data_IF_079128059716
#
_entry.id   IF_079128059716
#
_cell.length_a   1.000
_cell.length_b   1.000
_cell.length_c   1.000
_cell.angle_alpha   90.00
_cell.angle_beta   90.00
_cell.angle_gamma   90.00
#
_symmetry.space_group_name_H-M   'P 1'
#
loop_
_entity.id
_entity.type
_entity.pdbx_description
1 polymer ?
#
# COMPACT_ATOMS: atom_id res chain seq x y z
N UNK A 1 -28.70 27.98 10.82
CA UNK A 1 -30.00 27.45 10.09
C UNK A 1 -28.85 26.64 9.27
N UNK A 2 -28.73 26.05 8.70
CA UNK A 2 -27.80 25.36 7.29
C UNK A 2 -28.26 26.36 6.24
N UNK A 3 -27.24 26.61 5.93
CA UNK A 3 -27.37 27.89 4.23
C UNK A 3 -26.73 27.48 3.30
N UNK A 4 -26.98 27.92 1.86
CA UNK A 4 -26.66 27.00 0.88
C UNK A 4 -25.25 27.53 0.67
N UNK A 5 -24.34 28.90 1.33
CA UNK A 5 -22.95 28.57 1.43
C UNK A 5 -22.44 27.90 2.54
N UNK A 6 -22.96 27.05 3.99
CA UNK A 6 -22.95 25.80 4.37
C UNK A 6 -22.88 24.95 3.59
N UNK A 7 -23.61 24.50 2.56
CA UNK A 7 -23.68 23.55 2.13
C UNK A 7 -22.46 23.92 0.82
N UNK A 8 -22.33 24.82 0.33
CA UNK A 8 -20.89 24.60 -0.57
C UNK A 8 -19.66 24.42 -0.05
N UNK A 9 -19.68 24.98 0.88
CA UNK A 9 -18.47 24.79 1.86
C UNK A 9 -17.96 23.46 2.00
N UNK A 10 -18.85 22.65 2.10
CA UNK A 10 -19.01 21.50 2.84
C UNK A 10 -18.82 20.53 2.02
N UNK A 11 -19.35 20.94 0.42
CA UNK A 11 -19.62 19.68 -0.39
C UNK A 11 -18.46 19.56 -1.04
N UNK A 12 -17.93 20.69 -0.75
CA UNK A 12 -16.40 20.90 -2.28
C UNK A 12 -15.20 20.06 -1.44
N UNK A 13 -14.37 19.34 -0.25
CA UNK A 13 -13.94 18.39 0.14
C UNK A 13 -14.69 17.45 -0.07
N UNK A 14 -15.62 16.64 -0.12
CA UNK A 14 -16.41 15.73 -0.17
C UNK A 14 -16.28 15.15 -1.70
N UNK A 15 -16.59 15.94 -2.54
CA UNK A 15 -16.64 15.75 -3.93
C UNK A 15 -15.47 15.77 -4.65
N UNK A 16 -14.05 16.32 -3.93
CA UNK A 16 -13.17 16.04 -4.58
C UNK A 16 -12.61 15.07 -3.79
N UNK A 17 -12.70 14.22 -2.92
CA UNK A 17 -12.51 12.90 -2.28
C UNK A 17 -13.14 11.55 -3.37
N UNK A 18 -14.08 11.87 -3.68
CA UNK A 18 -15.46 11.20 -4.44
C UNK A 18 -14.33 11.10 -6.00
N UNK A 19 -13.96 12.25 -6.50
CA UNK A 19 -13.26 12.38 -7.73
C UNK A 19 -12.38 11.99 -7.48
N UNK A 20 -10.99 11.78 -6.46
CA UNK A 20 -9.86 11.54 -6.45
C UNK A 20 -9.85 9.97 -6.60
N UNK A 21 -10.92 9.35 -5.84
CA UNK A 21 -11.20 8.11 -5.69
C UNK A 21 -11.51 7.62 -7.08
N UNK A 22 -12.28 8.13 -8.06
CA UNK A 22 -13.15 7.84 -9.42
C UNK A 22 -11.40 7.55 -9.95
N UNK A 23 -11.03 8.92 -9.99
CA UNK A 23 -10.06 9.49 -10.72
C UNK A 23 -8.82 7.86 -10.40
N UNK A 24 -8.60 7.62 -9.35
CA UNK A 24 -7.37 6.82 -9.34
C UNK A 24 -7.70 5.38 -9.34
N UNK A 25 -9.37 4.99 -9.79
CA UNK A 25 -9.76 3.12 -10.69
C UNK A 25 -9.50 3.65 -11.72
N UNK A 26 -10.21 4.36 -12.09
CA UNK A 26 -10.15 4.72 -13.88
C UNK A 26 -9.16 5.22 -14.79
N UNK A 27 -8.04 6.02 -14.05
CA UNK A 27 -6.94 6.57 -14.43
C UNK A 27 -7.52 8.00 -15.48
N UNK A 28 -8.50 8.26 -15.79
CA UNK A 28 -8.96 9.22 -16.71
C UNK A 28 -10.01 10.28 -15.79
N UNK A 29 -10.00 11.45 -16.18
CA UNK A 29 -10.53 12.65 -15.29
C UNK A 29 -11.89 12.51 -15.94
N UNK A 30 -11.91 11.99 -17.51
CA UNK A 30 -13.71 12.04 -17.87
C UNK A 30 -14.41 10.54 -16.85
N UNK A 31 -14.00 10.07 -17.45
CA UNK A 31 -14.53 8.90 -17.11
C UNK A 31 -14.87 8.86 -14.82
N UNK A 32 -14.05 9.52 -14.01
CA UNK A 32 -13.93 10.40 -12.69
C UNK A 32 -15.13 11.41 -13.05
N UNK A 33 -15.35 12.33 -13.75
CA UNK A 33 -16.62 13.50 -13.60
C UNK A 33 -18.07 12.82 -13.85
N UNK A 34 -18.04 11.82 -14.90
CA UNK A 34 -19.09 10.76 -15.35
C UNK A 34 -19.60 9.90 -13.84
N UNK A 35 -18.69 9.33 -13.25
CA UNK A 35 -18.57 8.58 -12.51
C UNK A 35 -19.48 9.29 -11.07
N UNK A 36 -18.55 10.25 -10.48
CA UNK A 36 -19.26 11.31 -9.64
C UNK A 36 -20.80 11.63 -9.58
N UNK A 37 -20.73 12.26 -10.88
CA UNK A 37 -21.85 12.77 -11.22
C UNK A 37 -23.19 11.64 -11.30
N UNK A 38 -22.65 10.51 -11.57
CA UNK A 38 -24.21 9.41 -11.34
C UNK A 38 -24.31 8.72 -9.80
N UNK A 39 -23.44 9.48 -9.48
CA UNK A 39 -23.30 9.16 -7.83
C UNK A 39 -24.27 10.13 -6.80
N UNK A 40 -23.96 11.22 -7.13
CA UNK A 40 -24.35 12.66 -6.88
C UNK A 40 -26.26 12.94 -7.33
N UNK A 41 -26.55 12.39 -8.57
CA UNK A 41 -27.75 12.80 -9.78
C UNK A 41 -27.92 14.35 -10.33
N UNK A 42 -26.24 14.01 -10.47
CA UNK A 42 -25.86 15.46 -11.58
C UNK A 42 -25.01 15.37 -13.04
N UNK A 43 -24.93 16.33 -13.45
CA UNK A 43 -24.37 16.11 -15.02
C UNK A 43 -23.31 16.50 -14.72
N UNK A 44 -21.97 15.66 -15.15
CA UNK A 44 -20.67 15.48 -15.49
C UNK A 44 -20.02 16.90 -15.50
N UNK A 45 -20.56 18.11 -16.33
CA UNK A 45 -20.35 19.45 -16.41
C UNK A 45 -20.34 20.17 -15.38
N UNK A 46 -21.88 19.81 -14.50
CA UNK A 46 -21.82 20.31 -13.15
C UNK A 46 -20.89 20.27 -12.17
N UNK A 47 -20.65 18.57 -11.92
CA UNK A 47 -19.24 18.45 -11.03
C UNK A 47 -17.99 19.08 -11.73
N UNK A 48 -17.79 19.21 -13.04
CA UNK A 48 -16.57 20.01 -13.25
C UNK A 48 -16.02 21.98 -12.77
N UNK A 49 -17.71 22.09 -13.37
CA UNK A 49 -17.79 23.20 -12.65
C UNK A 49 -17.38 23.57 -10.94
N UNK A 50 -18.57 22.67 -10.46
CA UNK A 50 -18.50 22.97 -9.05
C UNK A 50 -16.78 22.79 -8.58
N UNK A 51 -15.98 21.84 -8.71
CA UNK A 51 -14.14 21.30 -8.43
C UNK A 51 -13.91 22.64 -8.91
N UNK A 52 -14.11 23.12 -9.85
CA UNK A 52 -13.78 24.51 -10.56
C UNK A 52 -13.89 25.80 -10.33
N UNK A 53 -14.84 25.79 -9.10
CA UNK A 53 -15.03 26.80 -8.27
C UNK A 53 -16.22 27.86 -9.08
N UNK A 54 -16.60 27.50 -10.16
CA UNK A 54 -17.30 28.30 -11.39
C UNK A 54 -19.11 28.41 -10.18
N UNK A 55 -19.25 30.07 -10.42
CA UNK A 55 -20.30 30.50 -9.45
C UNK A 55 -21.82 30.00 -9.99
N UNK A 56 -21.96 29.48 -11.00
CA UNK A 56 -23.01 28.63 -11.79
C UNK A 56 -23.11 27.41 -11.14
N UNK A 57 -22.19 26.65 -10.31
CA UNK A 57 -22.30 25.57 -9.61
C UNK A 57 -23.01 25.62 -8.09
N UNK A 58 -23.74 25.91 -7.92
CA UNK A 58 -24.80 25.85 -6.92
C UNK A 58 -24.64 24.77 -6.40
N UNK A 59 -24.45 24.70 -4.65
CA UNK A 59 -25.00 22.97 -4.40
C UNK A 59 -26.06 23.62 -3.49
N UNK A 60 -27.46 23.43 -3.61
CA UNK A 60 -28.41 23.13 -3.29
C UNK A 60 -28.78 22.00 -1.86
N UNK A 61 -29.55 21.98 -0.72
CA UNK A 61 -29.47 21.21 0.25
C UNK A 61 -29.84 19.68 -0.44
N UNK A 62 -30.31 19.43 -1.36
CA UNK A 62 -30.53 18.30 -2.10
C UNK A 62 -29.03 17.89 -2.31
N UNK A 63 -28.34 18.68 -3.03
CA UNK A 63 -26.78 18.27 -4.10
C UNK A 63 -25.99 17.34 -2.76
N UNK A 64 -26.42 18.55 -1.70
CA UNK A 64 -25.20 17.95 -0.19
C UNK A 64 -26.26 17.25 0.29
N UNK A 65 -27.13 16.40 0.36
CA UNK A 65 -27.78 15.42 1.10
C UNK A 65 -27.26 14.14 -0.02
N UNK A 66 -27.46 14.66 -1.19
CA UNK A 66 -26.80 13.32 -2.42
C UNK A 66 -25.52 13.04 -2.39
N UNK A 67 -24.54 14.02 -2.08
CA UNK A 67 -22.85 14.50 -1.75
C UNK A 67 -22.24 13.44 -0.45
N UNK A 68 -23.29 13.95 0.13
CA UNK A 68 -22.92 13.24 1.95
C UNK A 68 -23.07 11.54 1.64
N UNK A 69 -24.41 11.68 1.52
CA UNK A 69 -24.66 10.06 0.65
C UNK A 69 -23.69 8.85 0.47
N UNK A 70 -23.39 9.55 -1.02
CA UNK A 70 -22.40 9.29 -1.75
C UNK A 70 -20.55 9.15 -0.89
N UNK A 71 -20.37 10.11 -0.48
CA UNK A 71 -19.39 9.50 0.34
C UNK A 71 -19.42 9.05 1.53
N UNK A 72 -20.19 8.67 1.94
CA UNK A 72 -20.79 7.68 3.06
C UNK A 72 -20.60 6.36 2.83
N UNK A 73 -21.20 5.97 1.50
CA UNK A 73 -20.77 4.80 0.78
C UNK A 73 -19.46 4.69 0.16
N UNK A 74 -18.39 5.40 0.33
CA UNK A 74 -17.38 5.74 -0.14
C UNK A 74 -16.75 4.84 1.30
N UNK A 75 -16.83 5.39 2.17
CA UNK A 75 -16.02 5.39 3.78
C UNK A 75 -16.39 3.78 4.08
N UNK A 76 -17.47 3.34 3.80
CA UNK A 76 -17.84 2.30 3.97
C UNK A 76 -17.15 1.22 3.31
N UNK A 77 -17.36 1.24 2.32
CA UNK A 77 -16.37 0.33 1.21
C UNK A 77 -14.99 0.53 1.18
N UNK A 78 -14.27 1.71 2.05
CA UNK A 78 -12.58 1.49 2.43
C UNK A 78 -12.62 0.84 3.48
N UNK A 79 -13.51 0.89 4.71
CA UNK A 79 -13.67 0.50 5.54
C UNK A 79 -14.06 -1.16 5.35
N UNK A 80 -14.76 -1.57 4.68
CA UNK A 80 -15.01 -3.17 4.33
C UNK A 80 -13.82 -3.56 3.22
N UNK A 81 -12.80 -3.38 2.68
CA UNK A 81 -11.89 -3.59 1.94
C UNK A 81 -10.92 -3.37 2.70
N UNK A 82 -10.28 -2.90 3.85
CA UNK A 82 -9.84 -3.21 4.72
C UNK A 82 -9.73 -4.03 6.05
N UNK A 83 -11.27 -4.20 6.18
CA UNK A 83 -11.45 -5.80 7.14
C UNK A 83 -11.32 -6.76 6.11
N UNK A 84 -11.49 -6.84 4.87
CA UNK A 84 -11.15 -8.15 3.79
C UNK A 84 -9.53 -8.43 3.89
N UNK A 85 -8.86 -6.73 3.48
CA UNK A 85 -6.98 -7.37 3.55
C UNK A 85 -7.30 -7.61 5.19
N UNK A 86 -7.49 -7.49 5.79
CA UNK A 86 -7.14 -8.07 7.25
C UNK A 86 -7.66 -9.44 7.39
N UNK A 87 -8.67 -10.11 7.24
CA UNK A 87 -8.87 -11.22 6.88
C UNK A 87 -8.35 -12.43 6.20
N UNK A 88 -7.65 -11.57 5.03
CA UNK A 88 -6.90 -12.37 4.14
C UNK A 88 -5.19 -12.52 4.69
N UNK A 89 -4.74 -11.36 5.53
CA UNK A 89 -3.86 -11.63 6.36
C UNK A 89 -3.49 -12.68 7.33
N UNK A 90 -4.32 -12.95 7.92
CA UNK A 90 -4.54 -13.87 8.92
C UNK A 90 -4.65 -15.03 8.54
N UNK A 91 -5.54 -14.95 7.28
CA UNK A 91 -5.58 -16.75 6.73
C UNK A 91 -4.30 -16.72 6.15
N UNK A 92 -3.77 -16.47 5.50
CA UNK A 92 -2.21 -16.08 5.08
C UNK A 92 -1.01 -16.75 6.30
N UNK A 93 -1.28 -16.27 7.13
CA UNK A 93 -0.45 -16.14 8.58
C UNK A 93 -0.71 -17.85 9.23
N UNK A 94 -1.92 -18.13 8.80
CA UNK A 94 -2.68 -19.25 9.42
C UNK A 94 -1.95 -20.46 8.77
N UNK A 95 -2.45 -20.20 7.78
CA UNK A 95 -1.13 -21.52 6.24
C UNK A 95 -0.25 -20.87 6.52
N UNK A 96 0.79 -20.17 6.89
CA UNK A 96 2.24 -20.51 7.01
C UNK A 96 2.92 -20.70 7.96
N UNK A 97 1.62 -20.53 9.47
CA UNK A 97 1.80 -21.69 10.60
C UNK A 97 1.61 -23.06 10.57
N UNK A 98 0.91 -23.33 9.89
CA UNK A 98 0.17 -24.89 9.75
C UNK A 98 1.35 -25.42 8.77
N UNK A 99 2.04 -24.92 7.80
CA UNK A 99 3.13 -25.09 6.85
C UNK A 99 4.88 -24.79 7.61
N UNK A 100 4.69 -24.32 8.68
CA UNK A 100 5.93 -24.08 9.15
C UNK A 100 5.77 -25.47 10.43
N UNK A 101 4.98 -25.64 11.31
CA UNK A 101 4.57 -27.21 12.42
C UNK A 101 4.74 -28.13 11.00
N UNK A 102 4.10 -28.54 9.92
CA UNK A 102 4.13 -29.65 9.00
C UNK A 102 5.91 -29.49 8.78
N UNK A 103 6.56 -28.55 8.35
CA UNK A 103 7.76 -28.58 8.13
C UNK A 103 8.72 -28.52 9.61
N UNK A 104 8.54 -28.54 10.70
CA UNK A 104 9.53 -28.81 11.43
C UNK A 104 9.02 -30.36 12.21
N UNK A 105 7.84 -30.76 12.25
CA UNK A 105 7.68 -31.84 12.37
C UNK A 105 8.33 -33.00 11.44
N UNK A 106 8.47 -32.94 10.16
CA UNK A 106 9.52 -33.75 9.25
C UNK A 106 11.25 -33.75 9.48
N UNK A 107 11.40 -32.34 9.79
CA UNK A 107 12.86 -32.02 10.79
C UNK A 107 13.07 -32.47 11.89
N UNK A 108 12.07 -32.65 12.68
CA UNK A 108 11.98 -33.16 14.06
C UNK A 108 12.35 -35.12 13.94
N UNK A 109 11.53 -35.50 12.92
CA UNK A 109 11.57 -36.87 12.31
C UNK A 109 12.69 -37.35 11.62
N UNK A 110 13.35 -36.39 10.82
CA UNK A 110 14.72 -36.61 10.33
C UNK A 110 15.98 -36.26 11.28
N UNK A 111 15.40 -36.45 12.70
CA UNK A 111 16.73 -35.38 13.58
C UNK A 111 17.36 -37.02 13.55
N UNK A 112 18.30 -37.27 13.75
CA UNK A 112 19.21 -38.88 14.01
C UNK A 112 19.18 -38.81 15.54
N UNK A 113 18.73 -39.66 16.44
CA UNK A 113 18.78 -40.06 17.89
C UNK A 113 19.73 -40.13 18.19
N UNK A 114 19.89 -38.53 18.93
CA UNK A 114 21.56 -38.47 20.11
C UNK A 114 21.97 -39.75 20.32
N UNK A 115 23.06 -39.87 20.08
CA UNK A 115 23.79 -41.55 20.42
C UNK A 115 24.71 -40.94 21.64
N UNK A 116 23.77 -40.95 22.71
CA UNK A 116 24.79 -41.36 23.63
C UNK A 116 25.24 -42.62 23.58
N UNK A 117 26.64 -42.21 23.31
CA UNK A 117 28.00 -42.83 23.58
C UNK A 117 28.55 -41.87 24.48
N UNK A 118 29.09 -42.39 25.70
CA UNK A 118 30.30 -42.44 26.54
C UNK A 118 31.97 -42.32 25.17
N UNK A 119 32.45 -41.61 25.12
CA UNK A 119 34.15 -41.81 25.03
C UNK A 119 34.62 -40.44 25.67
N UNK A 120 35.37 -41.20 26.78
CA UNK A 120 36.30 -40.46 27.60
C UNK A 120 37.65 -40.99 27.12
N UNK A 121 38.60 -40.35 25.99
CA UNK A 121 39.80 -40.14 26.33
C UNK A 121 40.78 -39.58 25.05
N UNK A 122 41.66 -38.50 25.20
CA UNK A 122 42.56 -38.28 24.77
C UNK A 122 43.19 -38.37 22.86
N UNK A 123 43.21 -37.59 22.76
CA UNK A 123 44.86 -36.85 21.85
C UNK A 123 44.26 -35.33 21.51
N UNK A 124 45.05 -34.44 22.06
CA UNK A 124 46.57 -33.79 22.26
C UNK A 124 46.76 -33.68 20.63
N UNK A 125 46.74 -32.33 20.37
CA UNK A 125 48.20 -31.58 19.74
C UNK A 125 47.79 -31.81 17.72
N UNK A 126 47.39 -30.25 17.21
CA UNK A 126 47.59 -29.96 16.59
C UNK A 126 47.55 -28.23 16.42
N UNK A 127 48.03 -27.01 16.78
CA UNK A 127 47.36 -26.12 16.01
C UNK A 127 48.20 -25.65 15.03
N UNK A 128 47.21 -25.17 14.01
CA UNK A 128 47.76 -23.76 13.10
C UNK A 128 46.92 -22.85 12.57
N UNK A 129 47.55 -21.89 13.54
CA UNK A 129 46.05 -20.16 12.63
C UNK A 129 47.00 -19.86 11.87
N UNK A 130 46.37 -19.44 10.90
CA UNK A 130 46.54 -18.48 9.93
C UNK A 130 45.20 -18.23 9.12
N UNK A 131 44.34 -17.17 9.43
CA UNK A 131 44.71 -15.56 9.30
C UNK A 131 43.72 -15.59 7.62
N UNK A 132 42.40 -14.89 7.75
CA UNK A 132 41.56 -14.01 6.99
C UNK A 132 41.87 -13.55 5.60
N UNK A 133 41.05 -14.18 4.83
CA UNK A 133 41.30 -13.79 3.36
C UNK A 133 39.78 -13.40 2.69
N UNK A 134 39.21 -12.36 3.46
CA UNK A 134 37.65 -11.72 2.52
C UNK A 134 38.03 -11.21 1.41
N UNK A 135 37.43 -11.23 0.04
CA UNK A 135 37.49 -11.29 -1.03
C UNK A 135 37.51 -9.30 -1.03
N UNK A 136 36.35 -8.56 -0.42
CA UNK A 136 35.60 -7.41 -1.12
C UNK A 136 36.43 -6.22 -0.84
N UNK A 137 37.93 -6.36 -0.30
CA UNK A 137 38.24 -4.96 -0.50
C UNK A 137 39.68 -4.88 -0.76
N UNK A 138 39.90 -4.80 -2.07
CA UNK A 138 41.10 -4.36 -3.34
C UNK A 138 40.64 -3.77 -4.30
N UNK A 139 40.95 -2.57 -4.97
CA UNK A 139 40.83 -1.91 -6.23
C UNK A 139 39.63 -1.67 -7.04
N UNK A 140 39.19 -0.15 -6.88
CA UNK A 140 39.67 1.02 -6.72
C UNK A 140 40.04 1.26 -8.28
N UNK A 141 39.49 2.75 -7.93
CA UNK A 141 39.49 3.73 -8.97
C UNK A 141 40.49 3.83 -10.81
N UNK A 142 39.23 4.25 -11.60
CA UNK A 142 39.12 5.05 -12.29
C UNK A 142 38.83 6.40 -12.21
N UNK A 143 39.58 7.64 -11.78
CA UNK A 143 39.16 8.70 -11.67
C UNK A 143 40.13 9.28 -13.13
N UNK A 144 39.57 10.39 -13.67
CA UNK A 144 40.87 10.72 -14.85
C UNK A 144 39.71 10.53 -16.19
N UNK A 145 39.39 11.93 -16.97
CA UNK A 145 39.75 13.21 -17.10
C UNK A 145 39.31 13.66 -18.38
N UNK A 146 38.49 14.69 -18.29
CA UNK A 146 38.63 15.81 -19.73
C UNK A 146 38.02 15.40 -20.64
N UNK A 147 37.14 16.09 -21.63
CA UNK A 147 37.58 17.14 -21.72
C UNK A 147 36.26 18.30 -22.14
N UNK A 148 36.10 19.07 -21.41
CA UNK A 148 35.39 20.55 -21.91
C UNK A 148 35.81 21.37 -23.78
N UNK A 149 34.50 21.75 -23.96
CA UNK A 149 34.19 22.76 -24.61
C UNK A 149 34.82 22.74 -26.52
N UNK A 150 33.28 22.50 -27.36
CA UNK A 150 33.43 23.39 -27.92
C UNK A 150 32.19 23.07 -28.94
N UNK A 151 31.19 24.48 -29.42
CA UNK A 151 30.40 24.53 -30.40
C UNK A 151 29.16 25.20 -30.13
#
# INVERSE_FOLDING_TARGET
>A
MFTNADAQSQALPLVHALFREAHWRSGSRMAAYDTVAGQIDRSPNWVRKLIGRRADAVVEMRDWLNISAAYDRLCAKVEAAADHEEALTAALQEMRHEAGEGGDALVERQAPPARRGAHDRRQAGARVAAAALDPRAASGSRRSAEAVSRG
#
